data_IF_643481736172
#
_entry.id   IF_643481736172
#
_cell.length_a   1.000
_cell.length_b   1.000
_cell.length_c   1.000
_cell.angle_alpha   90.00
_cell.angle_beta   90.00
_cell.angle_gamma   90.00
#
_symmetry.space_group_name_H-M   'P 1'
#
loop_
_entity.id
_entity.type
_entity.pdbx_description
1 polymer ?
#
# COMPACT_ATOMS: atom_id res chain seq x y z
N UNK A 1 -23.71 47.97 -15.33
CA UNK A 1 -23.08 46.44 -15.78
C UNK A 1 -22.05 46.67 -14.73
N UNK A 2 -20.82 47.92 -14.25
CA UNK A 2 -19.71 47.86 -13.18
C UNK A 2 -19.71 46.61 -11.58
N UNK A 3 -21.05 46.63 -11.35
CA UNK A 3 -21.24 46.00 -10.15
C UNK A 3 -21.11 44.11 -10.36
N UNK A 4 -21.75 43.90 -10.95
CA UNK A 4 -22.40 42.68 -12.07
C UNK A 4 -20.57 42.22 -12.45
N UNK A 5 -19.88 42.64 -13.07
CA UNK A 5 -18.44 42.27 -13.35
C UNK A 5 -17.74 41.91 -12.33
N UNK A 6 -17.52 42.87 -11.39
CA UNK A 6 -17.07 42.77 -9.83
C UNK A 6 -17.56 41.38 -9.10
N UNK A 7 -18.84 41.92 -9.20
CA UNK A 7 -19.14 39.96 -8.37
C UNK A 7 -19.14 39.07 -9.12
N UNK A 8 -18.73 38.90 -10.83
CA UNK A 8 -18.81 37.59 -11.32
C UNK A 8 -17.19 37.37 -10.96
N UNK A 9 -16.82 38.26 -11.04
CA UNK A 9 -15.17 38.37 -11.03
C UNK A 9 -14.87 37.59 -9.32
N UNK A 10 -15.36 37.92 -8.32
CA UNK A 10 -15.67 37.72 -7.13
C UNK A 10 -15.47 35.90 -6.78
N UNK A 11 -16.86 35.75 -7.54
CA UNK A 11 -17.01 34.76 -7.32
C UNK A 11 -16.80 33.42 -8.39
N UNK A 12 -16.35 34.37 -9.32
CA UNK A 12 -14.62 33.59 -10.35
C UNK A 12 -14.00 33.08 -9.53
N UNK A 13 -13.18 34.05 -8.67
CA UNK A 13 -12.22 33.68 -8.00
C UNK A 13 -12.50 32.68 -6.79
N UNK A 14 -13.39 33.28 -6.12
CA UNK A 14 -13.47 31.74 -4.95
C UNK A 14 -13.86 30.67 -5.71
N UNK A 15 -14.86 30.14 -6.20
CA UNK A 15 -14.46 28.86 -7.17
C UNK A 15 -13.09 28.34 -7.66
N UNK A 16 -12.06 29.13 -8.31
CA UNK A 16 -10.80 29.13 -8.42
C UNK A 16 -10.47 28.47 -7.35
N UNK A 17 -10.21 29.07 -6.08
CA UNK A 17 -9.76 28.92 -4.83
C UNK A 17 -10.42 27.14 -4.39
N UNK A 18 -11.76 27.11 -4.08
CA UNK A 18 -12.39 25.96 -3.90
C UNK A 18 -11.76 25.00 -5.25
N UNK A 19 -11.97 24.99 -6.22
CA UNK A 19 -11.34 23.96 -7.08
C UNK A 19 -9.38 23.69 -6.61
N UNK A 20 -8.97 24.72 -6.77
CA UNK A 20 -7.41 24.74 -6.15
C UNK A 20 -7.31 23.84 -4.74
N UNK A 21 -8.02 23.90 -3.63
CA UNK A 21 -8.18 23.25 -2.47
C UNK A 21 -8.86 21.38 -3.01
N UNK A 22 -9.83 21.19 -3.79
CA UNK A 22 -10.23 20.17 -3.88
C UNK A 22 -9.08 19.49 -4.91
N UNK A 23 -8.39 20.17 -5.47
CA UNK A 23 -7.11 19.64 -6.44
C UNK A 23 -5.78 18.95 -5.23
N UNK A 24 -6.26 20.21 -4.70
CA UNK A 24 -4.71 19.80 -3.56
C UNK A 24 -5.53 18.50 -2.46
N UNK A 25 -6.39 18.34 -1.90
CA UNK A 25 -7.04 17.29 -1.32
C UNK A 25 -6.98 15.92 -2.66
N UNK A 26 -7.25 15.91 -3.83
CA UNK A 26 -7.08 14.79 -4.55
C UNK A 26 -5.68 14.56 -4.81
N UNK A 27 -4.61 15.12 -5.23
CA UNK A 27 -3.36 14.56 -5.68
C UNK A 27 -2.19 14.75 -4.52
N UNK A 28 -2.94 14.78 -3.25
CA UNK A 28 -2.51 14.34 -1.97
C UNK A 28 -1.78 15.38 -1.31
N UNK A 29 -1.88 15.31 -0.25
CA UNK A 29 -1.13 15.96 0.77
C UNK A 29 0.10 14.96 0.98
N UNK A 30 1.32 15.18 0.62
CA UNK A 30 2.57 14.74 0.62
C UNK A 30 2.57 14.18 1.98
N UNK A 31 1.96 12.26 1.99
CA UNK A 31 2.28 11.62 2.99
C UNK A 31 3.64 11.17 2.72
N UNK A 32 4.98 11.79 4.12
CA UNK A 32 5.88 11.16 4.32
C UNK A 32 5.01 9.82 5.45
N UNK A 33 5.85 9.85 6.31
CA UNK A 33 5.73 8.90 7.87
C UNK A 33 4.70 9.38 8.91
N UNK A 34 3.58 9.90 8.37
CA UNK A 34 2.49 10.69 8.93
C UNK A 34 1.68 9.73 9.68
N UNK A 35 1.28 9.84 10.79
CA UNK A 35 0.15 8.76 11.28
C UNK A 35 -1.13 8.99 10.58
N UNK A 36 -2.22 7.97 10.82
CA UNK A 36 -3.51 8.04 9.91
C UNK A 36 -4.50 8.76 10.72
N UNK A 37 -4.25 9.34 12.15
CA UNK A 37 -4.91 10.42 12.92
C UNK A 37 -4.43 11.67 12.35
N UNK A 38 -3.33 11.80 11.94
CA UNK A 38 -2.87 13.22 11.69
C UNK A 38 -3.18 13.45 10.11
N UNK A 39 -3.34 12.09 9.15
CA UNK A 39 -3.82 12.66 7.92
C UNK A 39 -5.45 13.13 7.68
N UNK A 40 -5.93 12.55 8.54
CA UNK A 40 -7.36 12.39 8.46
C UNK A 40 -7.52 14.21 9.08
N UNK A 41 -6.51 14.59 10.07
CA UNK A 41 -6.98 16.07 10.73
C UNK A 41 -6.13 16.87 9.72
N UNK A 42 -5.57 16.71 8.74
CA UNK A 42 -5.24 17.41 7.38
C UNK A 42 -6.28 17.40 6.43
N UNK A 43 -7.01 16.39 6.33
CA UNK A 43 -7.89 15.94 4.96
C UNK A 43 -8.94 17.08 5.61
N UNK A 44 -9.42 17.06 7.17
CA UNK A 44 -10.48 18.12 7.63
C UNK A 44 -10.34 19.37 7.82
N UNK A 45 -8.77 19.86 7.79
CA UNK A 45 -8.64 20.97 8.04
C UNK A 45 -8.40 21.81 6.00
N UNK A 46 -8.22 20.79 5.40
CA UNK A 46 -8.44 21.36 4.08
C UNK A 46 -9.33 21.27 3.50
N UNK A 47 -10.56 20.47 3.62
CA UNK A 47 -12.12 20.45 3.22
C UNK A 47 -12.76 21.50 4.04
N UNK A 48 -13.69 22.14 3.23
CA UNK A 48 -13.96 23.14 3.67
C UNK A 48 -15.59 22.73 4.34
N UNK A 49 -16.35 23.41 5.04
CA UNK A 49 -17.78 22.64 5.88
C UNK A 49 -18.28 22.33 4.99
N UNK A 50 -18.42 22.48 3.37
CA UNK A 50 -18.92 21.75 2.52
C UNK A 50 -18.99 20.45 2.11
N UNK A 51 -17.39 19.99 2.54
CA UNK A 51 -17.01 18.60 1.79
C UNK A 51 -17.83 17.68 3.01
N UNK A 52 -18.55 16.58 2.44
CA UNK A 52 -19.66 15.75 3.39
C UNK A 52 -18.31 14.90 3.42
N UNK A 53 -18.29 14.62 4.85
CA UNK A 53 -17.67 13.46 5.91
C UNK A 53 -17.34 12.14 5.31
N UNK A 54 -18.70 11.52 4.62
CA UNK A 54 -18.24 10.37 3.43
C UNK A 54 -17.05 10.71 2.45
N UNK A 55 -17.18 11.53 1.79
CA UNK A 55 -15.92 11.92 0.85
C UNK A 55 -14.57 12.03 1.57
N UNK A 56 -14.51 13.17 3.00
CA UNK A 56 -13.11 12.57 3.76
C UNK A 56 -13.19 11.50 3.97
N UNK A 57 -14.16 10.34 4.13
CA UNK A 57 -13.92 9.06 5.09
C UNK A 57 -13.34 8.08 3.61
N UNK A 58 -13.76 8.61 2.34
CA UNK A 58 -13.44 7.48 1.36
C UNK A 58 -11.74 8.01 0.92
N UNK A 59 -11.79 9.85 0.71
CA UNK A 59 -10.53 9.87 0.87
C UNK A 59 -9.04 9.34 1.58
N UNK A 60 -9.64 9.51 2.42
CA UNK A 60 -8.90 9.00 3.92
C UNK A 60 -8.04 7.54 3.74
N UNK A 61 -9.43 7.09 3.54
CA UNK A 61 -9.17 5.47 3.30
C UNK A 61 -8.43 5.19 1.98
N UNK A 62 -8.42 5.47 0.89
CA UNK A 62 -7.62 5.65 -0.24
C UNK A 62 -6.36 5.49 0.06
N UNK A 63 -5.89 7.04 0.64
CA UNK A 63 -4.79 7.09 0.92
C UNK A 63 -3.55 6.28 1.82
N UNK A 64 -4.48 5.46 2.83
CA UNK A 64 -3.87 4.30 3.86
C UNK A 64 -3.14 3.06 3.23
N UNK A 65 -2.45 2.73 3.89
CA UNK A 65 -1.84 1.12 2.81
C UNK A 65 -2.55 -0.03 2.92
N UNK A 66 -2.78 -0.74 1.67
CA UNK A 66 -3.59 -1.68 1.85
C UNK A 66 -3.50 -2.88 3.32
N UNK A 67 -2.68 -2.92 4.33
CA UNK A 67 -2.51 -3.90 5.31
C UNK A 67 -3.69 -2.90 6.49
N UNK A 68 -3.62 -1.85 6.34
CA UNK A 68 -4.11 -0.72 7.69
C UNK A 68 -5.59 -0.57 7.05
N UNK A 69 -6.14 -0.23 5.59
CA UNK A 69 -7.33 0.27 5.06
C UNK A 69 -8.17 -1.44 5.26
N UNK A 70 -7.35 -2.66 4.85
CA UNK A 70 -8.48 -4.04 4.80
C UNK A 70 -8.85 -3.95 6.23
N UNK A 71 -8.15 -3.37 7.23
CA UNK A 71 -8.69 -3.87 8.92
C UNK A 71 -10.16 -2.86 8.57
N UNK A 72 -9.75 -1.66 8.26
CA UNK A 72 -10.96 -0.60 8.73
C UNK A 72 -11.98 -0.56 8.11
N UNK A 73 -11.80 -1.22 6.83
CA UNK A 73 -13.21 -1.06 5.89
C UNK A 73 -14.42 -1.70 6.70
N UNK A 74 -14.03 -2.67 7.00
CA UNK A 74 -15.17 -3.64 7.53
C UNK A 74 -15.40 -2.61 8.71
N UNK A 75 -15.18 -1.58 9.44
CA UNK A 75 -15.96 -0.95 10.35
C UNK A 75 -16.61 0.21 10.32
N UNK A 76 -17.77 0.03 10.45
CA UNK A 76 -18.66 1.48 10.78
C UNK A 76 -18.98 2.63 11.97
N UNK A 77 -17.44 2.31 12.12
CA UNK A 77 -17.42 3.42 13.42
C UNK A 77 -17.37 5.10 12.78
N UNK A 78 -17.39 5.85 13.68
CA UNK A 78 -17.19 7.30 13.65
C UNK A 78 -16.00 7.72 13.14
N UNK A 79 -15.66 8.22 12.44
CA UNK A 79 -14.06 9.17 11.49
C UNK A 79 -13.17 9.22 12.67
N UNK A 80 -13.50 9.68 13.71
CA UNK A 80 -12.36 9.93 14.81
C UNK A 80 -12.38 8.78 15.42
N UNK A 81 -12.88 7.77 15.88
CA UNK A 81 -12.62 6.62 16.00
C UNK A 81 -11.63 5.32 15.41
N UNK A 82 -11.99 5.72 13.83
CA UNK A 82 -11.51 4.66 12.96
C UNK A 82 -10.23 5.34 12.77
N UNK A 83 -10.05 6.42 13.22
CA UNK A 83 -8.51 6.97 13.02
C UNK A 83 -7.60 6.48 13.72
N UNK A 84 -7.82 6.44 15.55
CA UNK A 84 -7.45 5.78 16.83
C UNK A 84 -7.09 4.80 16.38
N UNK A 85 -7.92 4.04 15.84
CA UNK A 85 -8.11 1.94 15.60
C UNK A 85 -6.88 2.17 14.34
N UNK A 86 -7.08 3.20 13.45
CA UNK A 86 -5.54 3.05 12.18
C UNK A 86 -4.29 3.49 12.82
N UNK A 87 -4.27 4.77 13.68
CA UNK A 87 -2.82 4.61 14.41
C UNK A 87 -2.54 2.98 15.38
N UNK A 88 -3.27 2.77 16.21
CA UNK A 88 -3.20 1.24 16.72
C UNK A 88 -2.28 0.29 15.77
N UNK A 89 -3.35 0.17 14.55
CA UNK A 89 -2.92 -0.94 13.20
C UNK A 89 -1.65 -0.62 12.77
N UNK A 90 -1.48 0.77 12.63
CA UNK A 90 -0.31 1.53 12.27
C UNK A 90 1.04 1.06 13.35
N UNK A 91 0.47 0.95 14.24
CA UNK A 91 1.86 0.96 15.33
C UNK A 91 1.92 -0.59 15.52
N UNK A 92 1.00 -1.43 15.35
CA UNK A 92 1.28 -2.90 15.36
C UNK A 92 2.00 -3.64 14.12
N UNK A 93 1.35 -2.59 12.96
CA UNK A 93 2.24 -3.25 11.67
C UNK A 93 3.78 -2.85 11.58
N UNK A 94 4.40 -3.91 11.78
CA UNK A 94 6.27 -3.44 11.44
C UNK A 94 6.25 -2.58 10.36
N UNK A 95 6.61 -1.13 10.89
CA UNK A 95 7.25 0.12 9.97
C UNK A 95 8.20 -0.79 9.04
N UNK A 96 7.83 -1.42 8.16
CA UNK A 96 8.92 -1.93 7.44
C UNK A 96 10.21 -0.73 6.83
N UNK A 97 10.80 -0.01 7.98
CA UNK A 97 11.92 0.59 7.69
C UNK A 97 13.10 -0.44 7.81
N UNK A 98 13.27 -0.29 6.92
CA UNK A 98 14.83 -1.34 6.43
C UNK A 98 15.83 -0.36 7.17
N UNK A 99 15.76 -0.61 8.50
CA UNK A 99 17.04 -0.47 9.48
C UNK A 99 17.52 -1.47 10.29
N UNK A 100 18.60 -2.26 10.23
CA UNK A 100 18.93 -3.12 10.58
C UNK A 100 19.59 -2.70 12.11
N UNK A 101 18.81 -2.86 13.15
CA UNK A 101 19.30 -2.71 14.40
C UNK A 101 18.33 -3.31 15.57
N UNK A 102 18.54 -4.47 15.60
CA UNK A 102 18.30 -5.45 16.45
C UNK A 102 17.57 -4.72 17.82
N UNK A 103 16.23 -5.48 17.72
CA UNK A 103 16.30 -6.13 19.23
C UNK A 103 14.64 -7.08 19.55
N UNK A 104 14.70 -8.16 19.31
CA UNK A 104 14.07 -9.18 19.92
C UNK A 104 12.46 -8.95 19.86
N UNK A 105 11.76 -9.36 18.40
CA UNK A 105 10.44 -10.18 18.59
C UNK A 105 10.56 -11.86 18.17
N UNK A 106 10.56 -12.74 18.85
CA UNK A 106 10.69 -14.65 18.79
C UNK A 106 9.82 -14.16 17.76
N UNK A 107 8.54 -13.62 16.55
CA UNK A 107 7.62 -14.28 16.52
C UNK A 107 7.88 -14.21 14.38
N UNK A 108 9.51 -13.66 14.31
CA UNK A 108 9.81 -13.34 12.89
C UNK A 108 10.87 -14.35 12.47
N UNK A 109 11.51 -15.11 13.70
CA UNK A 109 12.48 -16.73 12.90
C UNK A 109 11.43 -17.84 12.22
N UNK A 110 10.32 -17.91 12.84
CA UNK A 110 9.77 -19.45 12.51
C UNK A 110 9.12 -18.62 10.86
N UNK A 111 8.82 -17.78 10.82
CA UNK A 111 8.27 -17.37 9.15
C UNK A 111 9.14 -17.16 8.23
N UNK A 112 10.54 -16.74 8.69
CA UNK A 112 11.97 -16.55 7.87
C UNK A 112 12.20 -18.16 7.90
N UNK A 113 12.41 -18.42 8.49
CA UNK A 113 12.66 -20.18 8.35
C UNK A 113 11.78 -21.44 7.76
N UNK A 114 10.77 -20.88 7.33
CA UNK A 114 9.39 -21.48 6.78
C UNK A 114 9.70 -21.19 5.13
N UNK A 115 9.91 -19.67 5.25
CA UNK A 115 10.26 -19.15 3.83
C UNK A 115 11.84 -19.88 2.97
N UNK A 116 12.35 -19.97 3.82
CA UNK A 116 14.10 -20.60 3.43
C UNK A 116 13.66 -22.12 3.44
N UNK A 117 13.03 -22.74 4.16
CA UNK A 117 13.07 -24.05 3.78
C UNK A 117 11.86 -24.34 2.41
N UNK A 118 10.97 -23.50 2.13
CA UNK A 118 10.17 -24.00 0.70
C UNK A 118 11.29 -23.40 0.05
N UNK A 119 12.00 -22.44 -0.14
CA UNK A 119 13.16 -22.28 -1.21
C UNK A 119 13.90 -23.37 -1.72
N UNK A 120 14.52 -23.88 -0.73
CA UNK A 120 14.97 -25.24 -0.85
C UNK A 120 14.31 -26.41 -0.94
N UNK A 121 13.19 -26.36 -1.16
CA UNK A 121 12.50 -27.53 -1.47
C UNK A 121 12.16 -27.35 -3.16
N UNK A 122 11.77 -26.51 -3.04
CA UNK A 122 11.53 -25.84 -4.59
C UNK A 122 12.67 -25.98 -5.79
N UNK A 123 14.12 -25.37 -5.26
CA UNK A 123 15.22 -25.91 -5.98
C UNK A 123 15.17 -27.50 -6.13
N UNK A 124 14.73 -27.98 -4.95
CA UNK A 124 15.52 -29.02 -5.14
C UNK A 124 14.74 -29.99 -6.18
N UNK A 125 13.05 -29.95 -6.05
CA UNK A 125 11.91 -29.97 -6.85
C UNK A 125 12.85 -29.81 -8.74
N UNK A 126 12.86 -28.62 -8.43
CA UNK A 126 13.81 -27.83 -10.07
C UNK A 126 14.80 -29.03 -10.76
N UNK A 127 15.63 -29.77 -9.55
CA UNK A 127 16.82 -30.41 -10.16
C UNK A 127 16.16 -31.61 -10.04
N UNK A 128 15.41 -31.87 -9.57
CA UNK A 128 14.64 -33.46 -9.92
C UNK A 128 14.14 -33.41 -11.49
N UNK A 129 13.44 -32.88 -11.47
CA UNK A 129 13.12 -32.52 -12.75
C UNK A 129 13.63 -32.28 -14.26
N UNK A 130 14.93 -31.50 -13.84
CA UNK A 130 15.73 -31.25 -14.90
C UNK A 130 16.45 -32.78 -14.96
N UNK A 131 16.54 -33.14 -13.82
CA UNK A 131 17.28 -34.88 -14.24
C UNK A 131 16.46 -35.73 -14.64
N UNK A 132 15.09 -36.10 -14.56
CA UNK A 132 14.10 -36.96 -14.85
C UNK A 132 14.32 -36.49 -16.03
N UNK A 133 13.97 -35.44 -17.03
CA UNK A 133 14.03 -34.66 -18.02
C UNK A 133 14.81 -34.65 -19.16
N UNK A 134 16.41 -35.20 -18.61
CA UNK A 134 17.65 -35.30 -19.07
C UNK A 134 17.67 -36.75 -19.27
N UNK A 135 17.52 -37.55 -18.36
CA UNK A 135 17.13 -39.12 -18.46
C UNK A 135 15.99 -39.54 -19.24
N UNK A 136 14.79 -39.03 -19.11
CA UNK A 136 13.98 -39.45 -20.03
C UNK A 136 14.33 -38.70 -21.41
N UNK A 137 14.92 -38.05 -22.01
CA UNK A 137 15.84 -37.54 -23.52
C UNK A 137 16.56 -38.54 -23.46
N UNK A 138 17.36 -38.66 -23.04
CA UNK A 138 18.82 -40.05 -23.18
C UNK A 138 18.07 -41.39 -23.73
N UNK A 139 16.47 -41.67 -22.48
CA UNK A 139 16.47 -42.82 -23.04
C UNK A 139 15.40 -42.99 -24.27
N UNK A 140 14.76 -42.33 -24.82
CA UNK A 140 13.96 -42.21 -25.52
C UNK A 140 14.74 -42.28 -26.98
N UNK A 141 15.65 -41.36 -27.07
CA UNK A 141 16.74 -41.37 -28.09
C UNK A 141 18.60 -41.74 -27.54
N UNK A 142 18.58 -43.20 -28.20
CA UNK A 142 19.52 -43.26 -27.50
C UNK A 142 20.56 -43.26 -28.70
N UNK A 143 21.01 -42.32 -28.94
CA UNK A 143 22.34 -42.02 -29.56
C UNK A 143 23.62 -42.54 -29.46
N UNK A 144 23.37 -43.56 -30.46
CA UNK A 144 25.10 -43.94 -30.95
C UNK A 144 25.64 -42.83 -31.58
N UNK A 145 26.70 -42.31 -30.86
CA UNK A 145 28.11 -41.65 -31.32
C UNK A 145 29.21 -42.72 -30.34
N UNK A 146 29.74 -43.51 -31.08
CA UNK A 146 31.00 -43.84 -30.59
C UNK A 146 32.04 -42.93 -31.76
N UNK A 147 32.93 -42.07 -31.50
CA UNK A 147 34.44 -41.80 -32.06
C UNK A 147 34.89 -40.94 -33.10
N UNK A 148 35.62 -40.68 -32.71
CA UNK A 148 36.57 -39.20 -33.24
C UNK A 148 36.99 -37.82 -33.28
N UNK A 149 37.29 -36.99 -32.29
CA UNK A 149 38.77 -37.37 -31.81
C UNK A 149 38.77 -36.96 -30.64
#
# INVERSE_FOLDING_TARGET
>A
MKYADSKNRLLSLFKESENFRIKRLLTGIELGDIEPSQLLQKLKTAATSDILEILIRTLWLVKLSEPITSILVASDEKLEKLAVMADKVSDMTPKTENFVTGKSSDFGKEMSSKDQLLFDRIQSLEEQIHWTLKVFVHLQFPIKFNVFD
#
